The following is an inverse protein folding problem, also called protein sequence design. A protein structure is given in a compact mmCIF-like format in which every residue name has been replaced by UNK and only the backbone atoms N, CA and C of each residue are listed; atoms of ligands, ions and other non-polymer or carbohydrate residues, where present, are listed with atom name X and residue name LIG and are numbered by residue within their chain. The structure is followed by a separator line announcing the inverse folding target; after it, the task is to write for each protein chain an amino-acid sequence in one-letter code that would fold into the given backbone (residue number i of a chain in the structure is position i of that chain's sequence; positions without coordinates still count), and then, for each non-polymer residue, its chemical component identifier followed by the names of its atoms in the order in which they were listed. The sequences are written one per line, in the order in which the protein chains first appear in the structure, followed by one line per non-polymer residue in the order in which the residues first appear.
data_IF_746065675873
#
_entry.id   IF_746065675873
#
_cell.length_a   1.000
_cell.length_b   1.000
_cell.length_c   1.000
_cell.angle_alpha   90.00
_cell.angle_beta   90.00
_cell.angle_gamma   90.00
#
_symmetry.space_group_name_H-M   'P 1'
#
loop_
_entity.id
_entity.type
_entity.pdbx_description
1 polymer ?
#
# COMPACT_ATOMS: atom_id res chain seq x y z
N UNK A 1 12.20 13.64 -7.40
CA UNK A 1 10.55 13.44 -6.77
C UNK A 1 10.59 11.96 -6.37
N UNK A 2 8.94 12.62 -5.52
CA UNK A 2 8.57 11.26 -4.94
C UNK A 2 7.72 10.67 -5.18
N UNK A 3 8.16 8.91 -5.69
CA UNK A 3 6.72 8.12 -6.24
C UNK A 3 5.95 7.69 -5.43
N UNK A 4 4.67 7.10 -5.67
CA UNK A 4 3.88 6.46 -4.85
C UNK A 4 3.63 5.03 -5.53
N UNK A 5 3.27 4.12 -4.79
CA UNK A 5 2.57 3.00 -5.09
C UNK A 5 1.44 2.10 -4.28
N UNK A 6 0.48 1.50 -5.39
CA UNK A 6 -0.08 0.73 -5.03
C UNK A 6 -0.11 -0.88 -5.06
N UNK A 7 0.12 -1.63 -4.16
CA UNK A 7 0.42 -3.38 -4.41
C UNK A 7 -0.38 -4.12 -3.65
N UNK A 8 -1.00 -5.71 -4.28
CA UNK A 8 -1.59 -6.37 -3.68
C UNK A 8 -0.27 -7.88 -3.99
N UNK A 9 -0.58 -8.29 -3.08
CA UNK A 9 0.24 -9.38 -2.24
C UNK A 9 -0.47 -10.56 -2.73
N UNK A 10 -0.21 -11.51 -3.10
CA UNK A 10 -0.06 -13.04 -3.22
C UNK A 10 -1.92 -13.32 -3.65
N UNK A 11 -1.82 -12.90 -4.75
CA UNK A 11 -3.14 -13.31 -5.10
C UNK A 11 -3.48 -14.43 -5.75
N UNK A 12 -4.40 -15.86 -5.10
CA UNK A 12 -3.89 -17.02 -5.47
C UNK A 12 -4.68 -17.23 -6.68
N UNK A 13 -3.64 -17.87 -7.76
CA UNK A 13 -4.17 -18.33 -9.33
C UNK A 13 -5.43 -19.08 -9.55
N UNK A 14 -5.38 -19.78 -9.00
CA UNK A 14 -6.15 -21.67 -8.51
C UNK A 14 -5.78 -21.85 -10.34
N UNK A 15 -4.43 -22.17 -10.72
CA UNK A 15 -4.22 -22.86 -12.45
C UNK A 15 -4.44 -21.96 -13.28
N UNK A 16 -5.15 -20.69 -13.06
CA UNK A 16 -4.93 -19.84 -14.40
C UNK A 16 -4.00 -19.45 -14.81
N UNK A 17 -3.83 -19.03 -16.41
CA UNK A 17 -2.84 -18.25 -16.44
C UNK A 17 -2.77 -16.95 -17.57
N UNK A 18 -3.64 -16.73 -17.61
CA UNK A 18 -4.53 -15.70 -18.62
C UNK A 18 -5.01 -14.78 -18.34
N UNK A 19 -4.87 -13.36 -18.34
CA UNK A 19 -5.62 -12.21 -17.35
C UNK A 19 -5.54 -11.12 -18.21
N UNK A 20 -7.00 -10.50 -17.74
CA UNK A 20 -6.81 -9.45 -17.90
C UNK A 20 -7.07 -8.06 -16.66
N UNK A 21 -5.97 -7.28 -16.40
CA UNK A 21 -6.42 -6.05 -15.74
C UNK A 21 -6.46 -5.08 -16.05
N UNK A 22 -7.36 -4.50 -15.37
CA UNK A 22 -7.95 -3.04 -15.56
C UNK A 22 -7.98 -2.47 -14.44
N UNK A 23 -7.84 -0.55 -14.21
CA UNK A 23 -7.93 -0.06 -13.60
C UNK A 23 -8.04 1.20 -14.42
N UNK A 24 -9.15 2.13 -13.61
CA UNK A 24 -9.34 3.51 -13.79
C UNK A 24 -8.02 4.40 -12.68
N UNK A 25 -7.66 5.85 -13.92
CA UNK A 25 -7.15 6.69 -13.30
C UNK A 25 -7.33 7.98 -14.05
N UNK A 26 -7.14 8.89 -12.86
CA UNK A 26 -7.05 10.40 -13.17
C UNK A 26 -5.96 11.19 -12.85
N UNK A 27 -5.90 11.78 -13.14
CA UNK A 27 -4.45 13.01 -12.70
C UNK A 27 -5.37 14.08 -12.16
N UNK A 28 -5.55 14.63 -10.68
CA UNK A 28 -5.95 15.24 -9.93
C UNK A 28 -5.00 16.61 -10.05
N UNK A 29 -5.63 17.59 -10.82
CA UNK A 29 -4.87 19.07 -10.31
C UNK A 29 -5.79 19.92 -10.07
N UNK A 30 -5.35 20.70 -9.28
CA UNK A 30 -6.01 21.94 -8.80
C UNK A 30 -5.93 23.06 -9.59
N UNK A 31 -4.46 23.17 -10.78
CA UNK A 31 -4.59 24.20 -11.39
C UNK A 31 -4.56 23.45 -12.87
N UNK A 32 -5.82 23.88 -13.49
CA UNK A 32 -6.11 23.35 -14.96
C UNK A 32 -4.92 23.22 -15.66
N UNK A 33 -4.60 21.92 -16.36
CA UNK A 33 -3.68 21.69 -17.28
C UNK A 33 -2.70 20.31 -16.92
N UNK A 34 -3.01 19.90 -16.04
CA UNK A 34 -2.29 18.48 -16.02
C UNK A 34 -2.75 17.21 -16.69
N UNK A 35 -2.52 16.96 -17.54
CA UNK A 35 -2.65 15.75 -18.45
C UNK A 35 -2.05 14.79 -17.78
N UNK A 36 -2.92 13.37 -17.89
CA UNK A 36 -2.47 12.31 -18.26
C UNK A 36 -1.23 12.03 -18.78
N UNK A 37 0.00 11.13 -17.92
CA UNK A 37 0.84 10.83 -18.78
C UNK A 37 1.78 9.08 -18.21
N UNK A 38 1.11 8.43 -19.40
CA UNK A 38 1.19 7.26 -19.63
C UNK A 38 2.80 6.67 -19.19
N UNK A 39 3.55 7.40 -19.49
CA UNK A 39 5.29 7.26 -19.11
C UNK A 39 5.22 7.20 -17.70
N UNK A 40 4.53 8.24 -16.83
CA UNK A 40 4.47 8.01 -14.97
C UNK A 40 4.20 6.95 -15.07
N UNK A 41 3.38 6.12 -15.19
CA UNK A 41 3.03 5.02 -14.80
C UNK A 41 3.63 3.53 -14.87
N UNK A 42 3.60 2.72 -14.14
CA UNK A 42 4.59 1.52 -14.28
C UNK A 42 4.20 0.47 -13.54
N UNK A 43 3.32 -1.08 -14.05
CA UNK A 43 3.10 -1.84 -13.74
C UNK A 43 3.97 -3.17 -13.35
N UNK A 44 4.12 -3.31 -12.23
CA UNK A 44 5.06 -4.26 -11.80
C UNK A 44 3.93 -5.72 -11.57
N UNK A 45 4.75 -7.13 -12.15
CA UNK A 45 4.28 -8.36 -11.77
C UNK A 45 5.32 -9.28 -10.47
N UNK A 46 4.68 -9.72 -9.68
CA UNK A 46 6.14 -10.80 -9.32
C UNK A 46 4.94 -12.13 -8.67
N UNK A 47 5.84 -13.29 -8.49
CA UNK A 47 5.34 -14.19 -8.20
C UNK A 47 5.28 -14.99 -7.02
N UNK A 48 6.75 -14.39 -6.38
CA UNK A 48 7.03 -14.00 -4.97
C UNK A 48 6.84 -12.81 -4.24
N UNK A 49 6.59 -11.88 -5.00
CA UNK A 49 6.13 -10.71 -3.93
C UNK A 49 7.42 -10.00 -3.69
N UNK A 50 8.97 -10.69 -4.18
CA UNK A 50 10.26 -9.83 -3.65
C UNK A 50 10.52 -9.32 -5.13
N UNK A 51 11.08 -10.18 -6.27
CA UNK A 51 11.08 -10.05 -7.44
C UNK A 51 10.20 -9.65 -8.43
N UNK A 52 10.46 -8.58 -9.05
CA UNK A 52 9.26 -7.86 -9.97
C UNK A 52 9.91 -8.25 -11.38
N UNK A 53 9.08 -7.83 -12.13
CA UNK A 53 8.97 -7.90 -13.96
C UNK A 53 7.99 -6.48 -14.09
N UNK A 54 8.70 -5.59 -15.16
CA UNK A 54 7.50 -4.97 -15.59
C UNK A 54 6.72 -5.29 -17.01
N UNK A 55 5.44 -4.95 -16.48
CA UNK A 55 4.30 -4.89 -17.60
C UNK A 55 4.75 -4.05 -18.81
N UNK A 56 4.84 -3.78 -19.25
CA UNK A 56 4.94 -2.31 -20.35
C UNK A 56 3.76 -2.36 -21.60
N UNK A 57 3.76 -3.53 -21.97
CA UNK A 57 2.45 -3.64 -23.01
C UNK A 57 0.86 -3.38 -22.23
N UNK A 58 0.32 -2.21 -22.23
CA UNK A 58 -0.82 -2.08 -21.42
C UNK A 58 -1.16 -0.65 -22.09
N UNK A 59 -2.59 -0.52 -22.24
CA UNK A 59 -3.27 0.48 -22.96
C UNK A 59 -3.91 1.31 -22.29
N UNK A 60 -4.07 2.89 -22.52
CA UNK A 60 -5.28 3.72 -21.91
C UNK A 60 -6.43 3.84 -22.64
N UNK A 61 -6.98 3.52 -22.02
CA UNK A 61 -8.47 4.44 -23.09
C UNK A 61 -9.12 5.53 -22.67
N UNK A 62 -9.11 7.22 -23.06
CA UNK A 62 -9.61 7.85 -22.57
C UNK A 62 -8.20 8.86 -23.31
N UNK A 63 -9.25 10.22 -23.40
CA UNK A 63 -8.65 11.51 -23.38
C UNK A 63 -7.26 11.92 -23.55
N UNK A 64 -7.02 11.94 -22.16
CA UNK A 64 -5.81 11.92 -21.23
C UNK A 64 -5.85 13.80 -20.36
N UNK A 65 -7.46 14.32 -20.82
CA UNK A 65 -7.41 15.27 -20.47
C UNK A 65 -7.79 15.38 -18.80
N UNK A 66 -7.08 16.69 -18.23
CA UNK A 66 -7.55 16.55 -16.62
C UNK A 66 -9.25 16.30 -16.58
N UNK A 67 -9.10 16.15 -14.61
CA UNK A 67 -10.19 15.45 -14.67
C UNK A 67 -11.04 14.57 -15.41
N UNK A 68 -10.76 14.06 -16.43
CA UNK A 68 -11.11 12.81 -16.99
C UNK A 68 -10.07 11.21 -16.25
N UNK A 69 -11.13 10.27 -16.46
CA UNK A 69 -10.77 8.82 -16.11
C UNK A 69 -10.54 8.48 -17.19
N UNK A 70 -9.55 7.61 -17.44
CA UNK A 70 -8.36 6.90 -18.51
C UNK A 70 -8.95 5.60 -17.76
N UNK A 71 -9.20 4.33 -18.77
CA UNK A 71 -9.43 3.31 -18.51
C UNK A 71 -8.01 2.40 -19.20
N UNK A 72 -7.11 2.09 -18.05
CA UNK A 72 -5.56 1.01 -18.17
C UNK A 72 -5.97 -0.11 -18.50
N UNK A 73 -5.88 -1.09 -19.69
CA UNK A 73 -5.75 -2.52 -19.38
C UNK A 73 -4.63 -2.89 -20.46
N UNK A 74 -4.43 -4.43 -19.31
CA UNK A 74 -3.52 -5.60 -19.80
C UNK A 74 -3.83 -6.46 -19.74
N UNK A 75 -3.76 -6.75 -21.33
CA UNK A 75 -3.56 -8.40 -21.52
C UNK A 75 -2.87 -9.34 -21.18
N UNK A 76 -2.40 -10.25 -20.33
CA UNK A 76 -0.85 -10.65 -20.19
C UNK A 76 -1.08 -12.24 -19.44
N UNK A 77 -0.29 -13.34 -19.92
CA UNK A 77 -0.16 -14.78 -19.50
C UNK A 77 1.06 -15.01 -18.48
N UNK A 78 1.21 -15.93 -17.81
CA UNK A 78 2.31 -16.16 -16.50
C UNK A 78 2.31 -17.78 -16.84
N UNK A 79 3.96 -17.89 -16.59
CA UNK A 79 4.20 -19.46 -16.73
C UNK A 79 3.18 -20.05 -16.23
N UNK A 80 3.07 -21.31 -16.54
CA UNK A 80 2.86 -22.54 -16.45
C UNK A 80 3.17 -22.82 -14.65
N UNK A 81 2.55 -23.46 -13.83
CA UNK A 81 2.95 -23.20 -12.26
C UNK A 81 3.22 -21.86 -11.70
N UNK A 82 2.79 -21.20 -12.17
CA UNK A 82 2.92 -19.58 -11.01
C UNK A 82 1.54 -19.60 -10.39
N UNK A 83 1.61 -19.85 -9.29
CA UNK A 83 0.26 -20.25 -7.89
C UNK A 83 0.13 -19.02 -8.05
N UNK A 84 0.87 -17.96 -7.33
CA UNK A 84 0.29 -16.61 -6.77
C UNK A 84 0.77 -15.79 -7.91
N UNK A 85 0.62 -14.68 -7.78
CA UNK A 85 0.79 -13.35 -8.18
C UNK A 85 0.71 -12.16 -7.42
N UNK A 86 1.28 -11.37 -7.43
CA UNK A 86 1.31 -10.25 -6.57
C UNK A 86 1.68 -8.68 -7.54
N UNK A 87 0.25 -7.66 -7.68
CA UNK A 87 0.55 -6.83 -8.68
C UNK A 87 0.98 -5.49 -8.16
N UNK A 88 2.00 -3.99 -9.09
CA UNK A 88 2.38 -3.11 -8.07
C UNK A 88 1.87 -2.02 -9.23
N UNK A 89 1.35 -0.97 -8.89
CA UNK A 89 0.98 -0.11 -9.55
C UNK A 89 1.85 1.27 -9.14
N UNK A 90 3.12 1.56 -9.93
CA UNK A 90 3.85 2.58 -9.44
C UNK A 90 3.29 3.98 -10.23
N UNK A 91 3.94 4.87 -9.20
CA UNK A 91 3.75 6.40 -10.35
C UNK A 91 5.13 6.82 -9.79
N UNK A 92 5.70 7.71 -11.28
CA UNK A 92 7.16 8.20 -10.66
C UNK A 92 6.83 9.77 -10.55
N UNK A 93 5.98 10.43 -10.12
CA UNK A 93 5.87 11.66 -10.27
C UNK A 93 5.10 12.40 -8.50
N UNK A 94 5.29 13.52 -7.85
CA UNK A 94 4.90 14.10 -7.07
C UNK A 94 2.93 14.48 -6.90
N UNK A 95 2.63 14.15 -8.71
CA UNK A 95 1.28 14.47 -9.12
C UNK A 95 0.40 13.55 -8.16
N UNK A 96 -1.13 14.59 -7.84
CA UNK A 96 -1.61 13.39 -7.06
C UNK A 96 -2.67 12.51 -8.32
N UNK A 97 -2.87 11.20 -8.43
CA UNK A 97 -3.43 10.65 -8.85
C UNK A 97 -4.19 9.60 -8.50
N UNK A 98 -5.91 9.91 -8.74
CA UNK A 98 -6.26 8.78 -7.98
C UNK A 98 -6.54 7.36 -9.30
N UNK A 99 -7.23 6.43 -8.47
CA UNK A 99 -6.89 5.30 -9.10
C UNK A 99 -8.40 4.52 -8.60
N UNK A 100 -9.10 3.69 -9.77
CA UNK A 100 -10.44 2.99 -9.05
C UNK A 100 -10.95 1.40 -9.44
N UNK A 101 -11.42 0.61 -9.22
CA UNK A 101 -12.19 -0.11 -10.30
C UNK A 101 -10.71 -1.62 -10.69
N UNK A 102 -9.65 -1.29 -9.67
CA UNK A 102 -8.61 -2.16 -10.05
C UNK A 102 -9.30 -3.81 -9.97
N UNK A 103 -9.31 -4.55 -11.26
CA UNK A 103 -9.44 -5.40 -11.15
C UNK A 103 -8.51 -6.33 -12.15
N UNK A 104 -8.50 -8.00 -11.74
CA UNK A 104 -8.17 -8.69 -12.44
C UNK A 104 -8.67 -9.98 -12.92
N UNK A 105 -8.95 -10.21 -13.72
CA UNK A 105 -10.41 -11.65 -14.51
C UNK A 105 -9.48 -12.48 -15.27
N UNK A 106 -9.86 -13.43 -15.00
CA UNK A 106 -9.27 -14.80 -15.80
C UNK A 106 -9.78 -14.57 -17.16
N UNK A 107 -9.04 -14.35 -18.33
CA UNK A 107 -8.90 -14.40 -19.85
C UNK A 107 -9.06 -15.46 -20.50
N UNK A 108 -10.30 -15.27 -21.58
CA UNK A 108 -10.20 -16.24 -22.19
C UNK A 108 -9.20 -16.12 -23.29
N UNK A 109 -7.97 -15.94 -23.82
CA UNK A 109 -7.27 -15.97 -24.66
C UNK A 109 -5.59 -15.30 -23.81
N UNK A 110 -4.96 -16.07 -24.57
CA UNK A 110 -3.59 -15.58 -24.50
C UNK A 110 -2.83 -14.14 -24.45
N UNK A 111 -2.65 -13.01 -23.36
CA UNK A 111 -1.99 -11.93 -23.67
C UNK A 111 -0.52 -11.50 -23.73
N UNK A 112 -0.10 -10.94 -23.26
CA UNK A 112 1.48 -10.45 -23.37
C UNK A 112 2.23 -11.32 -22.37
N UNK A 113 3.40 -12.29 -23.09
CA UNK A 113 3.89 -13.76 -22.06
C UNK A 113 4.68 -12.70 -20.83
N UNK A 114 4.41 -13.05 -19.54
CA UNK A 114 5.50 -12.47 -18.65
C UNK A 114 6.60 -13.79 -18.24
N UNK A 115 7.94 -13.05 -18.34
CA UNK A 115 8.96 -13.40 -18.06
C UNK A 115 9.60 -13.31 -16.59
N UNK A 116 9.60 -14.08 -15.77
CA UNK A 116 10.14 -13.79 -14.09
C UNK A 116 11.45 -14.26 -14.22
N UNK A 117 12.15 -14.93 -15.40
CA UNK A 117 13.76 -14.98 -15.70
C UNK A 117 14.81 -13.43 -15.28
N UNK A 118 14.01 -12.59 -15.77
CA UNK A 118 14.81 -11.37 -15.60
C UNK A 118 14.25 -10.71 -13.99
N UNK A 119 13.49 -11.26 -13.30
CA UNK A 119 12.55 -10.04 -12.28
C UNK A 119 13.74 -9.60 -11.61
N UNK A 120 13.84 -8.46 -10.95
CA UNK A 120 14.54 -7.81 -10.17
C UNK A 120 14.25 -8.00 -8.79
N UNK A 121 14.82 -7.90 -7.72
CA UNK A 121 14.22 -6.79 -6.48
C UNK A 121 14.24 -5.41 -6.35
N UNK A 122 12.84 -5.24 -5.74
CA UNK A 122 12.51 -3.85 -6.13
C UNK A 122 11.96 -3.45 -4.61
N UNK A 123 12.60 -2.59 -3.82
CA UNK A 123 12.21 -1.89 -2.57
C UNK A 123 11.33 -0.99 -3.18
N UNK A 124 9.97 -1.16 -2.57
CA UNK A 124 9.26 -0.01 -2.67
C UNK A 124 8.64 0.74 -1.59
N UNK A 125 9.77 0.57 -0.29
CA UNK A 125 9.48 1.51 0.52
C UNK A 125 10.59 2.49 0.92
N UNK A 126 11.29 2.81 -0.02
CA UNK A 126 11.95 4.28 0.20
C UNK A 126 11.55 5.30 -0.66
N UNK A 127 10.13 5.20 -0.82
CA UNK A 127 9.51 6.42 -0.94
C UNK A 127 7.96 6.60 -1.30
N UNK A 128 7.08 5.72 -0.64
CA UNK A 128 5.74 5.97 -0.58
C UNK A 128 5.36 6.11 0.78
N UNK A 129 4.33 6.44 0.42
CA UNK A 129 3.59 6.93 2.26
C UNK A 129 2.63 5.56 2.30
N UNK A 130 2.79 4.65 3.11
CA UNK A 130 2.45 3.10 3.29
C UNK A 130 0.77 3.36 3.92
N UNK A 131 0.23 3.82 3.00
CA UNK A 131 -1.20 2.80 2.86
C UNK A 131 -1.19 2.05 2.72
N UNK A 132 -1.51 0.99 3.82
CA UNK A 132 -2.30 -0.16 4.01
C UNK A 132 -2.24 -1.13 3.24
N UNK A 133 -0.89 -2.01 3.93
CA UNK A 133 -1.45 -3.46 3.45
C UNK A 133 -0.11 -4.44 4.66
N UNK A 134 -0.89 -5.20 5.06
CA UNK A 134 -0.51 -5.94 6.48
C UNK A 134 0.98 -6.91 6.01
N UNK A 135 2.07 -6.14 5.75
CA UNK A 135 3.53 -6.35 6.34
C UNK A 135 3.89 -6.46 7.26
N UNK A 136 4.87 -7.28 8.18
CA UNK A 136 5.28 -7.44 9.15
C UNK A 136 5.29 -6.19 10.34
N UNK A 137 4.91 -6.07 11.53
CA UNK A 137 5.08 -4.48 12.14
C UNK A 137 6.37 -4.66 11.83
N UNK A 138 7.17 -3.10 11.47
CA UNK A 138 7.98 -2.28 11.11
C UNK A 138 8.74 -3.23 12.32
N UNK A 139 10.24 -3.37 11.92
CA UNK A 139 11.08 -3.55 12.83
C UNK A 139 11.25 -2.95 14.31
N UNK A 140 10.97 -3.27 15.51
CA UNK A 140 11.02 -2.51 16.55
C UNK A 140 12.39 -2.68 17.11
N UNK A 141 12.74 -1.26 17.55
CA UNK A 141 13.64 -1.11 18.13
C UNK A 141 13.93 -1.28 19.17
N UNK A 142 12.74 -2.19 20.14
CA UNK A 142 13.02 -2.20 21.84
C UNK A 142 11.86 -1.58 21.82
N UNK A 143 11.57 -2.23 23.69
CA UNK A 143 10.48 -1.49 24.14
C UNK A 143 10.85 -0.33 25.41
N UNK A 144 10.13 0.73 25.09
CA UNK A 144 10.29 2.07 25.83
C UNK A 144 9.25 2.35 26.63
N UNK A 145 9.34 3.08 27.62
CA UNK A 145 8.25 3.62 28.65
C UNK A 145 7.95 5.26 27.82
N UNK A 146 6.52 5.28 28.49
CA UNK A 146 6.32 6.52 27.46
C UNK A 146 7.29 7.47 27.62
N UNK A 147 7.50 7.59 29.21
CA UNK A 147 8.75 8.58 29.16
C UNK A 147 9.52 9.02 28.69
N UNK A 148 10.21 7.74 28.38
CA UNK A 148 11.49 7.08 27.60
C UNK A 148 11.56 7.59 25.81
N UNK A 149 10.18 7.48 25.70
CA UNK A 149 9.64 7.84 24.46
C UNK A 149 9.29 9.08 23.60
N UNK A 150 8.80 9.77 25.01
CA UNK A 150 8.90 11.46 24.27
C UNK A 150 10.10 11.93 24.28
N UNK A 151 11.04 11.29 25.62
CA UNK A 151 11.87 12.24 25.26
C UNK A 151 12.94 12.12 24.61
N UNK A 152 12.80 10.15 23.49
CA UNK A 152 13.78 10.11 22.96
C UNK A 152 13.50 10.76 21.37
N UNK A 153 11.99 11.22 21.58
CA UNK A 153 11.36 12.40 20.68
C UNK A 153 12.03 11.74 19.05
N UNK A 154 12.14 10.33 18.45
CA UNK A 154 12.38 9.83 17.18
C UNK A 154 11.12 9.06 16.59
N UNK A 155 11.84 10.15 15.23
CA UNK A 155 10.95 10.09 13.92
C UNK A 155 10.84 9.07 13.40
N UNK A 156 12.10 8.17 13.45
CA UNK A 156 12.64 7.55 12.24
C UNK A 156 12.54 6.17 12.57
N UNK A 157 12.36 5.87 14.20
CA UNK A 157 12.66 4.55 14.48
C UNK A 157 10.73 4.56 15.19
N UNK A 158 10.68 2.57 15.15
CA UNK A 158 9.69 2.43 15.85
C UNK A 158 9.98 1.60 17.08
N UNK A 159 8.87 1.83 18.28
CA UNK A 159 9.17 1.70 19.39
C UNK A 159 8.26 0.51 19.95
N UNK A 160 8.03 -0.52 20.72
CA UNK A 160 7.18 -1.38 21.37
C UNK A 160 6.95 -0.55 23.07
N UNK A 161 5.67 0.14 23.02
CA UNK A 161 4.93 0.77 24.07
C UNK A 161 3.68 -0.40 24.40
N UNK A 162 3.71 -0.42 25.67
CA UNK A 162 2.50 -1.06 26.56
C UNK A 162 1.93 0.09 27.69
N UNK A 163 0.70 0.15 27.71
CA UNK A 163 0.17 0.67 28.40
C UNK A 163 -1.55 0.77 28.64
N UNK A 164 -2.36 1.24 29.69
CA UNK A 164 -3.81 1.12 29.39
C UNK A 164 -4.67 2.28 28.62
N UNK A 165 -5.61 2.45 27.74
CA UNK A 165 -5.81 3.13 26.49
C UNK A 165 -6.97 3.85 27.69
N UNK A 166 -7.31 4.88 27.36
CA UNK A 166 -8.67 5.98 28.10
C UNK A 166 -8.49 7.00 26.83
N UNK A 167 -9.79 7.48 26.57
CA UNK A 167 -10.72 8.82 25.62
C UNK A 167 -10.44 8.39 24.23
N UNK A 168 -10.37 6.59 24.29
CA UNK A 168 -10.67 6.34 22.84
C UNK A 168 -11.83 7.07 22.07
N UNK A 169 -11.53 6.66 20.91
CA UNK A 169 -12.03 7.42 19.81
C UNK A 169 -12.39 6.70 18.99
N UNK A 170 -13.55 5.66 17.96
CA UNK A 170 -13.56 4.79 17.23
C UNK A 170 -13.32 5.70 16.09
N UNK A 171 -13.45 6.40 16.00
CA UNK A 171 -13.88 6.87 14.37
C UNK A 171 -12.67 7.44 13.68
N UNK A 172 -11.70 7.89 15.00
CA UNK A 172 -10.15 7.68 14.31
C UNK A 172 -9.23 6.86 14.56
N UNK A 173 -9.59 5.90 15.43
CA UNK A 173 -8.98 5.14 16.39
C UNK A 173 -7.70 5.71 16.99
N UNK A 174 -7.91 6.76 17.19
CA UNK A 174 -7.20 7.33 18.43
C UNK A 174 -7.67 7.51 19.99
N UNK A 175 -6.46 7.44 20.71
CA UNK A 175 -6.76 7.54 22.02
C UNK A 175 -5.40 7.68 23.16
N UNK A 176 -5.73 7.66 24.28
CA UNK A 176 -4.50 8.42 25.08
C UNK A 176 -4.12 6.96 25.68
N UNK A 177 -2.50 6.58 25.81
CA UNK A 177 -1.98 5.45 26.09
C UNK A 177 -1.46 6.41 27.31
N UNK A 178 -1.25 5.15 28.44
CA UNK A 178 -0.70 5.48 30.22
C UNK A 178 -0.58 4.37 30.64
N UNK A 179 1.21 4.63 30.45
CA UNK A 179 2.01 3.37 31.65
C UNK A 179 2.61 4.02 32.96
N UNK A 180 3.57 3.57 33.94
CA UNK A 180 3.24 4.08 35.04
C UNK A 180 4.64 5.33 35.06
N UNK A 181 4.64 5.85 33.74
CA UNK A 181 5.75 6.88 33.30
C UNK A 181 5.68 8.05 32.68
N UNK A 182 4.06 7.88 32.47
CA UNK A 182 3.51 9.03 31.48
C UNK A 182 2.27 8.74 30.85
N UNK A 183 2.09 9.67 29.90
CA UNK A 183 0.54 9.25 28.97
C UNK A 183 1.26 10.14 27.68
N UNK A 184 0.88 9.42 26.83
CA UNK A 184 0.92 9.89 25.49
C UNK A 184 -0.21 9.55 24.39
N UNK A 185 -0.65 10.59 23.86
CA UNK A 185 -2.11 10.84 22.46
C UNK A 185 -0.93 9.72 21.50
N UNK A 186 -1.70 8.34 21.62
CA UNK A 186 -1.97 7.87 20.27
C UNK A 186 -2.75 8.95 19.09
N UNK A 187 -2.40 8.71 17.99
CA UNK A 187 -3.03 9.17 16.77
C UNK A 187 -3.36 8.35 15.81
N UNK A 188 -4.15 8.38 15.84
CA UNK A 188 -4.47 7.30 14.16
C UNK A 188 -3.71 5.24 13.93
N UNK A 189 -4.48 4.14 14.82
CA UNK A 189 -3.69 3.43 13.95
C UNK A 189 -3.91 3.12 12.70
N UNK A 190 -2.67 3.25 12.48
CA UNK A 190 -2.41 3.35 10.73
C UNK A 190 -2.57 1.84 9.73
N UNK A 191 -3.16 0.65 10.54
CA UNK A 191 -3.67 -0.43 10.03
C UNK A 191 -5.08 -0.02 9.36
N UNK A 192 -5.11 -1.13 7.92
CA UNK A 192 -6.14 -0.86 6.81
C UNK A 192 -7.49 -1.11 7.51
N UNK A 193 -7.64 -1.71 8.56
CA UNK A 193 -8.63 -2.01 9.15
C UNK A 193 -9.07 -1.60 10.62
N UNK A 194 -9.39 -0.23 10.30
CA UNK A 194 -9.70 0.49 11.55
C UNK A 194 -10.82 0.12 12.27
N UNK A 195 -11.74 -0.08 11.78
CA UNK A 195 -13.42 -0.76 12.08
C UNK A 195 -12.70 -1.94 12.57
N UNK A 196 -12.45 -2.48 12.17
CA UNK A 196 -11.91 -4.12 12.93
C UNK A 196 -11.04 -3.72 14.43
N UNK A 197 -9.77 -3.10 14.38
CA UNK A 197 -9.03 -2.48 15.50
C UNK A 197 -10.36 -1.39 16.32
N UNK A 198 -11.50 -1.00 15.92
CA UNK A 198 -12.56 -0.04 16.71
C UNK A 198 -12.92 -0.95 17.75
N UNK A 199 -13.48 -2.34 17.07
CA UNK A 199 -13.73 -3.52 18.38
C UNK A 199 -12.86 -4.32 18.84
N UNK A 200 -11.82 -4.06 19.23
CA UNK A 200 -10.95 -4.45 20.00
C UNK A 200 -10.56 -3.59 21.11
N UNK A 201 -10.50 -2.65 20.67
CA UNK A 201 -9.50 -1.63 21.82
C UNK A 201 -10.89 -0.76 22.56
N UNK A 202 -10.85 -0.77 23.91
CA UNK A 202 -11.86 0.10 24.94
C UNK A 202 -11.35 0.32 26.18
N UNK A 203 -12.08 1.25 26.36
CA UNK A 203 -11.18 1.87 27.71
C UNK A 203 -10.99 1.39 28.86
N UNK A 204 -9.55 1.41 29.73
CA UNK A 204 -9.60 0.85 30.65
C UNK A 204 -8.40 -0.80 30.22
N UNK A 205 -8.93 -0.86 29.23
CA UNK A 205 -8.10 -2.37 28.43
C UNK A 205 -6.44 -1.71 28.23
N UNK A 206 -5.34 -2.85 28.57
CA UNK A 206 -4.32 -2.78 28.54
C UNK A 206 -4.01 -3.15 26.92
N UNK A 207 -3.20 -2.40 26.38
CA UNK A 207 -2.70 -2.60 24.91
C UNK A 207 -1.01 -2.48 24.49
N UNK A 208 -0.39 -3.11 23.89
CA UNK A 208 0.80 -2.86 23.26
C UNK A 208 1.02 -2.29 22.02
N UNK A 209 1.53 -1.15 21.85
CA UNK A 209 1.67 -0.66 20.27
C UNK A 209 2.73 -0.79 19.40
N UNK A 210 3.15 -0.55 18.19
CA UNK A 210 4.24 -0.45 17.55
C UNK A 210 3.82 1.29 17.13
N UNK A 211 5.14 1.94 18.21
CA UNK A 211 4.87 4.05 17.14
C UNK A 211 6.06 4.35 17.06
N UNK A 212 5.96 5.35 16.14
CA UNK A 212 7.42 6.55 16.12
C UNK A 212 6.67 7.87 16.76
N UNK A 213 7.51 8.75 17.54
CA UNK A 213 7.28 9.70 17.35
C UNK A 213 6.87 10.85 16.23
#
# INVERSE_FOLDING_TARGET
GKSAYLATKNIALGGAKDFTLTFGTEKYSQDNGSVFTKSEFHIFLSKDGNKWVELTDYSFAGDGTEGRWNLASADFSVPSGTDNLSICIKVDVASSYRMDDLRLVIADKAGTSVDFTNAVEMDFTAGGNTGGGSTAAPESKGKKTVAEFIAAADTQNYYELTGKVSRFNATYCSFDLTDDSGLIYVYSVLDASKSEWAGKISNGGTITIYGKY
#
